data_IF_796119166547
#
_entry.id   IF_796119166547
#
_cell.length_a   1.000
_cell.length_b   1.000
_cell.length_c   1.000
_cell.angle_alpha   90.00
_cell.angle_beta   90.00
_cell.angle_gamma   90.00
#
_symmetry.space_group_name_H-M   'P 1'
#
loop_
_entity.id
_entity.type
_entity.pdbx_description
1 polymer ?
#
# COMPACT_ATOMS: atom_id res chain seq x y z
N UNK A 1 7.79 -15.12 14.51
CA UNK A 1 8.33 -14.85 12.87
C UNK A 1 9.16 -14.24 13.51
N UNK A 2 10.98 -14.51 13.10
CA UNK A 2 11.84 -14.39 13.02
C UNK A 2 11.98 -13.00 11.91
N UNK A 3 12.98 -12.44 11.78
CA UNK A 3 13.11 -11.59 10.77
C UNK A 3 13.83 -12.09 9.69
N UNK A 4 14.04 -13.40 9.11
CA UNK A 4 14.38 -13.66 7.97
C UNK A 4 13.26 -14.71 7.23
N UNK A 5 11.94 -14.63 7.79
CA UNK A 5 10.77 -15.58 7.67
C UNK A 5 9.54 -14.36 7.20
N UNK A 6 9.77 -12.97 7.79
CA UNK A 6 9.16 -12.01 7.67
C UNK A 6 9.77 -11.34 6.33
N UNK A 7 10.92 -10.95 6.31
CA UNK A 7 11.75 -10.92 4.31
C UNK A 7 11.44 -11.81 3.51
N UNK A 8 10.78 -12.68 3.96
CA UNK A 8 11.02 -14.21 3.40
C UNK A 8 9.33 -14.12 2.51
N UNK A 9 8.49 -13.34 3.58
CA UNK A 9 7.00 -13.47 3.33
C UNK A 9 6.64 -12.09 2.51
N UNK A 10 7.56 -11.05 2.88
CA UNK A 10 7.49 -9.93 2.10
C UNK A 10 8.13 -9.81 0.48
N UNK A 11 8.70 -10.92 0.16
CA UNK A 11 9.43 -11.29 -0.71
C UNK A 11 8.28 -11.74 -1.83
N UNK A 12 7.82 -12.48 -1.29
CA UNK A 12 6.19 -13.20 -2.11
C UNK A 12 5.30 -12.19 -2.18
N UNK A 13 4.88 -11.15 -1.57
CA UNK A 13 3.90 -10.28 -1.97
C UNK A 13 3.40 -9.82 -2.86
N UNK A 14 2.42 -10.03 -3.70
CA UNK A 14 1.55 -9.30 -4.98
C UNK A 14 0.88 -8.29 -4.23
N UNK A 15 0.80 -7.82 -2.86
CA UNK A 15 0.09 -6.75 -2.72
C UNK A 15 0.45 -6.06 -1.02
N UNK A 16 0.49 -5.03 -0.72
CA UNK A 16 0.77 -4.28 0.26
C UNK A 16 -0.30 -3.05 0.75
N UNK A 17 -1.15 -3.71 1.49
CA UNK A 17 -1.92 -2.78 2.05
C UNK A 17 -1.85 -2.90 3.84
N UNK A 18 -1.86 -1.48 3.46
CA UNK A 18 -0.73 -0.46 5.22
C UNK A 18 -1.52 0.79 5.21
N UNK A 19 -1.90 1.02 6.50
CA UNK A 19 -2.08 2.74 7.08
C UNK A 19 -0.98 3.46 6.75
N UNK A 20 -1.13 4.95 6.43
CA UNK A 20 0.20 6.16 6.17
C UNK A 20 1.39 5.10 7.55
N UNK A 21 3.08 5.32 7.10
CA UNK A 21 4.05 4.96 8.06
C UNK A 21 4.10 3.45 7.93
N UNK A 22 2.97 2.55 8.03
CA UNK A 22 3.48 0.93 8.12
C UNK A 22 3.66 -0.14 7.67
N UNK A 23 3.67 0.67 5.72
CA UNK A 23 4.04 -0.33 5.02
C UNK A 23 5.37 -0.39 4.22
N UNK A 24 5.90 0.26 5.11
CA UNK A 24 7.16 0.75 4.11
C UNK A 24 8.55 -0.41 4.50
N UNK A 25 8.73 -0.90 5.59
CA UNK A 25 9.66 -2.07 5.58
C UNK A 25 8.75 -3.15 4.90
N UNK A 26 7.74 -3.42 4.83
CA UNK A 26 7.04 -4.53 3.80
C UNK A 26 7.17 -4.37 2.20
N UNK A 27 7.79 -2.82 1.76
CA UNK A 27 7.66 -2.55 0.37
C UNK A 27 9.23 -2.26 0.18
N UNK A 28 10.30 -2.51 0.60
CA UNK A 28 11.66 -2.50 0.72
C UNK A 28 11.85 -3.82 0.37
N UNK A 29 11.60 -4.95 1.10
CA UNK A 29 11.36 -6.27 0.58
C UNK A 29 10.74 -7.05 -0.70
N UNK A 30 9.77 -5.83 -0.92
CA UNK A 30 8.49 -6.90 -2.23
C UNK A 30 9.03 -6.68 -3.38
N UNK A 31 8.23 -7.35 -4.39
CA UNK A 31 9.43 -6.94 -5.66
C UNK A 31 8.78 -6.16 -6.17
N UNK A 32 9.14 -5.47 -7.09
CA UNK A 32 8.92 -3.97 -7.95
C UNK A 32 7.73 -3.59 -8.21
N UNK A 33 7.40 -5.14 -8.89
CA UNK A 33 5.78 -5.08 -9.48
C UNK A 33 4.54 -5.03 -8.81
N UNK A 34 4.65 -5.27 -6.77
CA UNK A 34 4.10 -5.39 -5.92
C UNK A 34 3.05 -4.18 -6.20
N UNK A 35 1.98 -4.17 -5.69
CA UNK A 35 1.01 -3.25 -5.65
C UNK A 35 0.37 -2.71 -4.39
N UNK A 36 0.89 -1.40 -3.95
CA UNK A 36 0.76 -0.92 -3.00
C UNK A 36 -0.95 -0.24 -2.57
N UNK A 37 -1.21 -0.06 -1.64
CA UNK A 37 -2.33 0.84 -1.62
C UNK A 37 -2.06 1.54 0.43
N UNK A 38 -1.61 2.89 0.06
CA UNK A 38 -1.70 3.56 1.27
C UNK A 38 -2.85 3.91 1.74
N UNK A 39 -3.11 3.67 3.41
CA UNK A 39 -4.48 4.36 3.51
C UNK A 39 -4.09 5.89 4.17
N UNK A 40 -3.98 6.77 4.08
CA UNK A 40 -3.84 7.97 4.64
C UNK A 40 -5.02 8.32 5.75
N UNK A 41 -5.46 8.88 7.02
CA UNK A 41 -5.65 9.36 7.61
C UNK A 41 -6.49 10.88 6.81
N UNK A 42 -5.90 11.74 6.12
CA UNK A 42 -5.73 12.74 5.90
C UNK A 42 -4.93 12.91 4.36
N UNK A 43 -5.44 13.51 3.03
CA UNK A 43 -4.66 13.43 2.31
C UNK A 43 -2.82 13.81 2.34
N UNK A 44 -2.76 15.25 3.09
CA UNK A 44 -1.62 15.67 3.40
C UNK A 44 -0.62 14.90 4.26
N UNK A 45 -1.15 13.55 4.67
CA UNK A 45 -0.68 12.72 5.56
C UNK A 45 1.34 12.84 5.67
N UNK A 46 2.33 13.28 6.15
CA UNK A 46 3.22 12.83 5.79
C UNK A 46 3.95 13.78 4.78
N UNK A 47 3.37 14.76 4.16
CA UNK A 47 3.80 16.13 3.12
C UNK A 47 4.33 15.25 1.81
N UNK A 48 3.49 14.35 1.38
CA UNK A 48 3.72 13.05 0.03
C UNK A 48 4.83 12.09 0.26
N UNK A 49 5.80 12.33 1.43
CA UNK A 49 6.68 11.51 1.66
C UNK A 49 6.59 10.09 1.00
N UNK A 50 5.69 9.39 1.01
CA UNK A 50 5.74 7.96 0.47
C UNK A 50 5.24 7.99 -0.89
N UNK A 51 4.75 9.07 -1.29
CA UNK A 51 4.50 9.26 -2.64
C UNK A 51 5.91 9.19 -3.24
N UNK A 52 6.48 10.79 -3.41
CA UNK A 52 8.03 10.68 -3.54
C UNK A 52 8.81 9.04 -3.74
N UNK A 53 8.52 8.57 -2.51
CA UNK A 53 9.77 7.35 -2.37
C UNK A 53 8.80 6.51 -3.42
N UNK A 54 7.54 5.91 -3.63
CA UNK A 54 6.86 4.68 -4.38
C UNK A 54 7.48 5.46 -6.15
N UNK A 55 7.30 6.77 -6.21
CA UNK A 55 7.71 6.99 -7.35
C UNK A 55 8.88 6.97 -8.32
N UNK A 56 10.17 6.37 -7.07
CA UNK A 56 11.36 5.71 -7.20
C UNK A 56 11.45 4.19 -8.39
N UNK A 57 10.37 4.04 -8.54
CA UNK A 57 10.41 2.36 -8.24
C UNK A 57 9.17 1.62 -7.89
N UNK A 58 7.96 1.94 -7.89
CA UNK A 58 7.02 1.49 -7.56
C UNK A 58 5.73 1.62 -8.20
N UNK A 59 5.61 1.50 -9.66
CA UNK A 59 4.51 1.92 -10.38
C UNK A 59 2.90 1.70 -10.29
N UNK A 60 2.82 0.85 -9.33
CA UNK A 60 1.88 0.06 -8.99
C UNK A 60 1.29 0.46 -7.25
N UNK A 61 1.32 2.03 -7.24
CA UNK A 61 1.00 2.63 -5.83
C UNK A 61 0.10 3.65 -6.15
N UNK A 62 -1.14 3.34 -4.79
CA UNK A 62 -2.05 4.10 -5.02
C UNK A 62 -2.64 4.80 -3.53
N UNK A 63 -2.69 5.73 -3.34
CA UNK A 63 -3.22 6.05 -1.90
C UNK A 63 -5.12 5.95 -1.85
N UNK A 64 -5.60 5.64 -0.43
CA UNK A 64 -6.79 6.15 0.09
C UNK A 64 -7.25 6.98 0.51
N UNK A 65 -7.85 7.58 0.70
CA UNK A 65 -8.53 8.52 2.32
C UNK A 65 -9.86 8.51 2.98
N UNK A 66 -10.22 7.91 3.75
CA UNK A 66 -11.47 7.28 4.38
C UNK A 66 -12.44 8.71 4.33
N UNK A 67 -13.78 8.60 3.66
CA UNK A 67 -14.34 9.93 4.37
C UNK A 67 -14.11 10.42 5.11
N UNK A 68 -14.31 9.86 6.56
CA UNK A 68 -14.11 10.20 8.20
C UNK A 68 -12.61 10.89 8.14
N UNK A 69 -12.38 11.90 7.98
CA UNK A 69 -10.86 12.57 8.01
C UNK A 69 -10.24 12.23 9.57
N UNK A 70 -9.04 11.66 9.67
CA UNK A 70 -8.69 11.09 11.30
C UNK A 70 -9.14 10.08 12.57
N UNK A 71 -9.57 9.41 11.06
CA UNK A 71 -10.17 8.04 11.97
C UNK A 71 -9.49 7.02 11.33
N UNK A 72 -8.45 6.37 11.71
CA UNK A 72 -8.09 5.05 11.30
C UNK A 72 -9.16 3.96 10.46
N UNK A 73 -9.96 4.08 10.12
CA UNK A 73 -11.20 3.45 9.85
C UNK A 73 -11.08 3.55 8.24
N UNK A 74 -11.40 2.21 7.61
CA UNK A 74 -11.28 2.14 6.45
C UNK A 74 -13.07 1.21 6.14
N UNK A 75 -13.73 2.02 5.46
CA UNK A 75 -15.18 1.61 5.48
C UNK A 75 -14.40 0.31 4.01
N UNK A 76 -15.15 -1.15 4.25
CA UNK A 76 -14.85 -2.55 3.40
C UNK A 76 -15.39 -1.81 1.87
N UNK A 77 -16.35 -1.23 1.86
CA UNK A 77 -16.75 -0.90 0.26
C UNK A 77 -15.59 -0.06 -0.74
N UNK A 78 -15.13 0.61 0.18
CA UNK A 78 -13.52 1.26 -0.32
C UNK A 78 -12.42 0.60 -0.91
N UNK A 79 -12.54 -0.44 0.14
CA UNK A 79 -11.66 -1.22 0.06
C UNK A 79 -11.55 -1.69 -1.51
N UNK A 80 -12.96 -2.81 -1.01
CA UNK A 80 -13.23 -3.14 -2.20
C UNK A 80 -13.37 -3.17 -3.81
N UNK A 81 -13.71 -1.35 -3.52
CA UNK A 81 -13.45 -0.78 -5.26
C UNK A 81 -12.06 -0.66 -5.77
N UNK A 82 -11.00 -0.51 -5.04
CA UNK A 82 -9.53 -0.77 -5.02
C UNK A 82 -8.77 -2.46 -5.50
N UNK A 83 -9.41 -3.24 -4.92
CA UNK A 83 -9.35 -4.39 -5.21
C UNK A 83 -9.85 -5.14 -6.62
N UNK A 84 -11.30 -4.52 -6.66
CA UNK A 84 -11.80 -5.00 -8.10
C UNK A 84 -11.09 -4.16 -9.65
N UNK A 85 -10.71 -2.70 -9.28
CA UNK A 85 -9.95 -2.26 -9.85
C UNK A 85 -8.09 -3.25 -10.53
N UNK A 86 -8.01 -3.38 -9.23
CA UNK A 86 -6.05 -4.31 -9.23
C UNK A 86 -7.05 -5.78 -10.38
N UNK A 87 -8.34 -6.15 -10.11
CA UNK A 87 -8.57 -7.62 -10.82
C UNK A 87 -8.44 -7.59 -12.44
N UNK A 88 -8.87 -6.27 -12.57
CA UNK A 88 -8.99 -5.80 -13.89
C UNK A 88 -7.73 -5.48 -14.91
N UNK A 89 -6.91 -5.25 -13.92
CA UNK A 89 -4.95 -4.91 -14.26
C UNK A 89 -4.52 -6.29 -15.24
N UNK A 90 -3.94 -6.23 -16.54
CA UNK A 90 -2.79 -7.24 -16.74
C UNK A 90 -2.17 -7.59 -15.78
N UNK A 91 -1.61 -9.18 -15.79
CA UNK A 91 -0.42 -9.31 -14.72
C UNK A 91 0.81 -8.79 -15.69
N UNK A 92 1.37 -8.38 -14.96
CA UNK A 92 2.70 -7.67 -15.67
C UNK A 92 3.53 -8.84 -16.24
#
# INVERSE_FOLDING_TARGET
>A
MSVPEQVQLFRSASHVIAAHGAGLTNILFAPADVKILEIRPVLTSGQFCFENLFSLGWPGSEHLVPHRSGEFALPLELLDEVLERWQGDPKI
#
